data_IF_229153736775
#
_entry.id   IF_229153736775
#
_cell.length_a   1.000
_cell.length_b   1.000
_cell.length_c   1.000
_cell.angle_alpha   90.00
_cell.angle_beta   90.00
_cell.angle_gamma   90.00
#
_symmetry.space_group_name_H-M   'P 1'
#
loop_
_entity.id
_entity.type
_entity.pdbx_description
1 polymer ?
#
# COMPACT_ATOMS: atom_id res chain seq x y z
N UNK A 1 -8.20 -11.85 -10.58
CA UNK A 1 -8.50 -10.73 -12.01
C UNK A 1 -7.35 -11.70 -12.77
N UNK A 2 -7.96 -11.07 -14.00
CA UNK A 2 -6.68 -11.00 -15.44
C UNK A 2 -5.93 -9.90 -15.48
N UNK A 3 -4.35 -10.08 -15.85
CA UNK A 3 -3.46 -9.24 -16.01
C UNK A 3 -3.79 -7.55 -16.20
N UNK A 4 -4.99 -7.44 -17.04
CA UNK A 4 -5.40 -6.59 -17.44
C UNK A 4 -6.18 -5.98 -17.09
N UNK A 5 -7.07 -6.50 -16.11
CA UNK A 5 -8.69 -6.41 -14.98
C UNK A 5 -7.69 -5.87 -13.53
N UNK A 6 -6.33 -6.63 -13.51
CA UNK A 6 -5.48 -5.93 -12.39
C UNK A 6 -5.32 -4.86 -12.73
N UNK A 7 -4.37 -4.69 -13.44
CA UNK A 7 -4.30 -3.39 -14.16
C UNK A 7 -5.50 -2.00 -13.95
N UNK A 8 -6.41 -2.13 -14.90
CA UNK A 8 -7.38 -1.24 -14.45
C UNK A 8 -7.55 -1.25 -12.89
N UNK A 9 -7.61 -2.02 -12.31
CA UNK A 9 -8.27 -1.99 -10.64
C UNK A 9 -7.23 -1.30 -9.90
N UNK A 10 -6.19 -1.42 -10.30
CA UNK A 10 -5.05 -0.57 -9.74
C UNK A 10 -4.98 0.52 -9.70
N UNK A 11 -4.85 0.99 -11.41
CA UNK A 11 -5.08 2.63 -11.77
C UNK A 11 -6.88 3.35 -11.39
N UNK A 12 -7.49 2.56 -10.82
CA UNK A 12 -8.69 2.91 -10.03
C UNK A 12 -8.34 3.29 -8.51
N UNK A 13 -7.41 2.03 -7.99
CA UNK A 13 -6.99 2.52 -6.80
C UNK A 13 -6.15 3.90 -6.82
N UNK A 14 -5.24 4.34 -7.68
CA UNK A 14 -4.38 5.22 -7.99
C UNK A 14 -4.98 6.58 -7.66
N UNK A 15 -5.87 6.63 -8.55
CA UNK A 15 -6.87 7.76 -8.75
C UNK A 15 -7.42 7.89 -7.24
N UNK A 16 -7.98 7.06 -6.49
CA UNK A 16 -8.68 7.53 -4.89
C UNK A 16 -7.95 7.77 -4.26
N UNK A 17 -6.60 6.55 -3.73
CA UNK A 17 -5.68 6.78 -2.78
C UNK A 17 -5.83 7.41 -1.83
N UNK A 18 -5.54 8.90 -2.24
CA UNK A 18 -5.11 9.87 -1.17
C UNK A 18 -6.54 10.54 -0.61
N UNK A 19 -7.96 9.84 -1.31
CA UNK A 19 -9.12 10.65 -1.00
C UNK A 19 -9.43 9.07 0.36
N UNK A 20 -8.96 7.85 0.16
CA UNK A 20 -9.40 6.73 1.03
C UNK A 20 -8.05 7.38 2.65
N UNK A 21 -6.84 7.46 1.96
CA UNK A 21 -6.09 7.94 3.29
C UNK A 21 -6.85 9.19 3.77
N UNK A 22 -7.47 10.00 3.89
CA UNK A 22 -8.02 11.27 4.40
C UNK A 22 -9.49 10.94 5.04
N UNK A 23 -10.13 9.59 4.77
CA UNK A 23 -10.86 9.04 5.29
C UNK A 23 -10.85 7.89 5.96
N UNK A 24 -9.67 7.27 6.41
CA UNK A 24 -8.83 7.04 7.46
C UNK A 24 -8.82 7.55 8.30
N UNK A 25 -8.14 8.41 8.40
CA UNK A 25 -7.44 10.03 9.23
C UNK A 25 -8.92 9.99 9.82
N UNK A 26 -9.94 10.49 9.25
CA UNK A 26 -11.55 11.05 9.53
C UNK A 26 -11.82 10.11 10.63
N UNK A 27 -12.25 8.69 9.99
CA UNK A 27 -12.92 7.56 10.65
C UNK A 27 -11.73 7.06 11.56
N UNK A 28 -10.35 7.23 11.88
CA UNK A 28 -10.15 6.49 13.08
C UNK A 28 -9.20 7.51 13.99
N UNK A 29 -9.65 8.68 13.89
CA UNK A 29 -9.11 9.91 14.37
C UNK A 29 -7.41 9.91 14.17
N UNK A 30 -6.89 9.13 13.78
CA UNK A 30 -5.35 8.92 13.75
C UNK A 30 -4.96 9.81 12.67
N UNK A 31 -3.21 10.14 12.66
CA UNK A 31 -2.74 11.15 11.25
C UNK A 31 -1.86 9.74 10.39
N UNK A 32 -1.85 9.81 9.06
CA UNK A 32 -1.20 8.84 8.35
C UNK A 32 0.28 9.39 8.37
N UNK A 33 1.09 8.14 8.65
CA UNK A 33 2.18 8.05 9.09
C UNK A 33 3.05 8.92 7.61
N UNK A 34 4.04 9.62 7.80
CA UNK A 34 5.19 10.10 6.78
C UNK A 34 6.14 9.83 7.20
N UNK A 35 7.00 10.03 6.30
CA UNK A 35 8.39 9.95 6.17
C UNK A 35 9.53 11.27 6.69
N UNK A 36 9.84 11.14 7.77
CA UNK A 36 10.99 11.92 8.26
C UNK A 36 12.19 11.99 7.88
N UNK A 37 12.49 11.15 7.17
CA UNK A 37 13.63 10.82 6.35
C UNK A 37 14.06 10.51 5.17
N UNK A 38 14.65 10.21 4.26
CA UNK A 38 15.01 10.11 3.05
C UNK A 38 15.43 8.57 2.67
N UNK A 39 14.61 7.77 2.20
CA UNK A 39 14.56 6.47 1.63
C UNK A 39 15.34 6.44 0.38
N UNK A 40 16.20 5.75 0.38
CA UNK A 40 17.43 5.18 -0.61
C UNK A 40 17.18 3.48 -1.03
N UNK A 41 16.75 3.71 -2.82
CA UNK A 41 17.48 2.40 -2.92
C UNK A 41 18.25 2.00 -3.10
N UNK A 42 18.99 0.91 -3.62
CA UNK A 42 20.28 -0.20 -3.44
C UNK A 42 21.07 0.91 -4.95
N UNK A 43 20.66 1.50 -5.69
CA UNK A 43 21.63 2.56 -6.18
C UNK A 43 21.65 3.70 -5.66
N UNK A 44 21.20 4.19 -4.41
CA UNK A 44 21.68 5.35 -4.03
C UNK A 44 20.48 6.64 -4.17
N UNK A 45 19.23 6.39 -4.99
CA UNK A 45 18.33 7.20 -5.50
C UNK A 45 17.06 7.57 -4.19
N UNK A 46 16.94 8.56 -4.27
CA UNK A 46 15.88 9.10 -3.11
C UNK A 46 14.06 7.77 -3.68
N UNK A 47 13.89 7.07 -3.24
CA UNK A 47 13.00 6.35 -3.16
C UNK A 47 11.67 6.50 -2.80
N UNK A 48 12.14 7.28 -1.40
CA UNK A 48 10.88 7.90 -0.63
C UNK A 48 10.97 9.26 -0.03
N UNK A 49 10.54 10.46 -0.22
CA UNK A 49 10.80 11.87 -0.12
C UNK A 49 10.60 12.03 1.27
N UNK A 50 10.83 12.88 2.00
CA UNK A 50 10.41 13.77 3.36
C UNK A 50 9.35 14.14 3.20
N UNK A 51 8.42 13.98 3.97
CA UNK A 51 6.67 14.40 3.90
C UNK A 51 5.72 13.46 2.78
N UNK A 52 6.47 12.41 2.17
CA UNK A 52 5.62 11.10 1.77
C UNK A 52 4.62 10.41 2.51
N UNK A 53 3.55 10.29 2.29
CA UNK A 53 3.00 9.30 3.18
C UNK A 53 3.50 7.75 3.05
N UNK A 54 3.53 7.22 3.95
CA UNK A 54 3.72 5.90 3.97
C UNK A 54 2.83 5.12 2.81
N UNK A 55 3.26 4.08 1.77
CA UNK A 55 2.74 3.29 1.15
C UNK A 55 0.87 2.68 1.43
N UNK A 56 -0.23 3.48 0.85
CA UNK A 56 -1.26 2.50 1.21
C UNK A 56 -1.02 1.14 0.45
N UNK A 57 -1.31 0.37 1.44
CA UNK A 57 -1.75 -1.43 0.99
C UNK A 57 -3.03 -1.89 1.57
N UNK A 58 -3.48 -2.97 0.66
CA UNK A 58 -4.82 -3.01 0.76
C UNK A 58 -4.86 -4.14 1.78
N UNK A 59 -5.71 -4.83 2.73
CA UNK A 59 -5.92 -5.68 3.51
C UNK A 59 -6.20 -6.81 3.07
N UNK A 60 -6.90 -6.95 1.91
CA UNK A 60 -7.79 -7.58 1.23
C UNK A 60 -6.79 -7.14 0.08
N UNK A 61 -5.88 -7.87 -0.75
CA UNK A 61 -5.38 -7.24 -1.61
C UNK A 61 -5.85 -7.10 -3.36
N UNK A 62 -5.56 -5.97 -4.12
CA UNK A 62 -6.07 -5.87 -4.84
C UNK A 62 -6.06 -6.53 -6.28
N UNK A 63 -5.04 -7.64 -6.08
CA UNK A 63 -5.72 -9.10 -7.01
C UNK A 63 -6.44 -9.69 -7.21
N UNK A 64 -7.01 -9.68 -5.96
CA UNK A 64 -8.35 -10.42 -5.06
C UNK A 64 -9.77 -9.88 -5.06
N UNK A 65 -9.73 -8.81 -5.60
CA UNK A 65 -10.77 -7.74 -5.90
C UNK A 65 -11.17 -6.90 -4.72
N UNK A 66 -10.23 -6.94 -3.44
CA UNK A 66 -10.62 -6.36 -2.74
C UNK A 66 -11.15 -4.61 -2.27
N UNK A 67 -11.93 -4.36 -1.53
CA UNK A 67 -12.54 -3.04 -2.51
C UNK A 67 -11.82 -1.72 -1.90
N UNK A 68 -11.61 -0.91 -2.70
CA UNK A 68 -10.92 0.84 -2.41
C UNK A 68 -12.11 1.46 -1.30
N UNK A 69 -11.90 0.92 -0.34
CA UNK A 69 -12.49 1.82 0.97
C UNK A 69 -11.72 1.83 2.01
N UNK A 70 -11.60 3.00 2.39
CA UNK A 70 -10.74 3.39 3.22
C UNK A 70 -10.04 2.53 4.81
N UNK A 71 -11.35 1.40 4.97
CA UNK A 71 -11.45 0.53 5.81
C UNK A 71 -10.71 -0.86 5.34
N UNK A 72 -10.39 -0.98 4.02
CA UNK A 72 -9.41 -2.06 3.38
C UNK A 72 -8.09 -1.15 2.98
N UNK A 73 -7.75 -0.40 2.97
CA UNK A 73 -6.03 0.18 3.54
C UNK A 73 -5.42 0.39 4.63
N UNK A 74 -4.65 -0.09 4.88
CA UNK A 74 -3.30 0.33 5.85
C UNK A 74 -2.00 1.35 5.27
N UNK A 75 -1.37 2.07 6.27
CA UNK A 75 -0.28 2.55 6.29
C UNK A 75 1.02 1.39 5.89
N UNK A 76 2.00 1.34 5.60
CA UNK A 76 2.96 0.13 4.91
C UNK A 76 4.45 1.04 4.79
N UNK A 77 5.09 1.39 5.63
CA UNK A 77 6.57 1.74 4.90
C UNK A 77 7.22 1.15 4.71
N UNK A 78 8.08 1.76 3.29
CA UNK A 78 8.93 1.13 2.16
C UNK A 78 10.23 0.97 2.98
N UNK A 79 11.15 0.24 2.68
CA UNK A 79 10.25 -1.60 1.68
C UNK A 79 10.60 -2.28 3.19
N UNK A 80 11.09 -1.88 4.15
CA UNK A 80 10.73 -3.25 5.47
C UNK A 80 9.36 -3.92 5.64
N UNK A 81 8.44 -2.78 5.53
CA UNK A 81 6.89 -3.37 6.43
C UNK A 81 6.64 -3.45 4.77
N UNK A 82 6.14 -2.99 3.76
CA UNK A 82 5.35 -2.84 2.20
C UNK A 82 5.71 -4.43 1.98
N UNK A 83 7.55 -4.35 1.42
CA UNK A 83 7.83 -5.37 0.45
C UNK A 83 8.25 -6.37 1.20
N UNK A 84 9.31 -6.44 2.46
CA UNK A 84 9.56 -7.35 2.68
C UNK A 84 8.73 -8.04 4.19
N UNK A 85 7.82 -7.32 4.74
CA UNK A 85 6.77 -7.88 5.95
C UNK A 85 5.74 -8.44 5.39
N UNK A 86 4.59 -7.56 4.75
CA UNK A 86 3.36 -7.70 4.08
C UNK A 86 3.80 -9.04 2.73
N UNK A 87 4.36 -8.24 2.01
CA UNK A 87 4.80 -8.93 0.51
C UNK A 87 5.88 -10.33 0.49
N UNK A 88 6.61 -10.15 1.39
CA UNK A 88 7.60 -10.86 1.94
C UNK A 88 7.72 -12.68 2.03
N UNK A 89 8.48 -13.35 1.04
CA UNK A 89 8.56 -14.97 1.32
C UNK A 89 8.08 -15.74 3.01
N UNK A 90 6.88 -16.54 2.90
CA UNK A 90 6.26 -16.93 4.36
C UNK A 90 5.45 -15.76 5.20
N UNK A 91 5.32 -14.74 4.15
CA UNK A 91 4.56 -13.46 4.98
C UNK A 91 2.74 -14.41 5.15
N UNK A 92 1.95 -13.70 6.29
CA UNK A 92 0.38 -14.21 6.02
C UNK A 92 -0.35 -13.80 5.01
N UNK A 93 -0.01 -12.43 3.60
CA UNK A 93 -0.54 -11.90 2.99
C UNK A 93 -0.03 -13.25 1.48
N UNK A 94 1.37 -13.98 1.46
CA UNK A 94 1.50 -14.93 0.55
C UNK A 94 1.21 -16.34 1.13
N UNK A 95 0.22 -16.20 2.30
CA UNK A 95 -0.93 -17.18 2.62
C UNK A 95 -2.47 -17.18 1.88
N UNK A 96 -2.47 -16.09 2.11
CA UNK A 96 -3.86 -15.69 2.27
C UNK A 96 -4.09 -15.38 0.64
N UNK A 97 -3.19 -14.54 -0.23
CA UNK A 97 -2.88 -14.39 -1.51
C UNK A 97 -1.90 -14.52 -2.16
N UNK A 98 -1.72 -15.82 -2.43
CA UNK A 98 -1.06 -16.94 -3.40
C UNK A 98 -1.18 -16.16 -4.55
N UNK A 99 0.24 -15.63 -5.00
CA UNK A 99 0.83 -15.09 -6.12
C UNK A 99 0.24 -15.78 -7.59
N UNK A 100 -0.76 -15.51 -8.37
CA UNK A 100 -1.22 -15.98 -9.86
C UNK A 100 0.20 -16.17 -10.78
#
# INVERSE_FOLDING_TARGET
>A
MTPLETLKYRNKFNSVKNKLISEWEEKTGQTWPRYTEEVYDKKGRVARDIGQPYDAHHIIENDFGGPHEWWNIHRAKFPDVHQAGIHGKGSPSNQLFPRR
#
